data_IF_541972161151
#
_entry.id   IF_541972161151
#
_cell.length_a   1.000
_cell.length_b   1.000
_cell.length_c   1.000
_cell.angle_alpha   90.00
_cell.angle_beta   90.00
_cell.angle_gamma   90.00
#
_symmetry.space_group_name_H-M   'P 1'
#
loop_
_entity.id
_entity.type
_entity.pdbx_description
1 polymer ?
#
# COMPACT_ATOMS: atom_id res chain seq x y z
N UNK A 1 -12.92 13.13 34.79
CA UNK A 1 -12.48 14.63 34.62
C UNK A 1 -10.59 13.95 34.74
N UNK A 2 -9.78 14.29 33.97
CA UNK A 2 -8.45 13.87 33.88
C UNK A 2 -7.57 15.19 34.29
N UNK A 3 -6.47 15.21 35.06
CA UNK A 3 -5.68 16.20 35.39
C UNK A 3 -4.73 15.51 34.96
N UNK A 4 -3.72 16.56 33.81
CA UNK A 4 -2.35 15.90 33.46
C UNK A 4 -1.70 17.05 33.66
N UNK A 5 -0.45 16.71 33.46
CA UNK A 5 1.19 17.57 33.59
C UNK A 5 1.44 18.13 32.43
N UNK A 6 1.93 19.52 32.00
CA UNK A 6 2.21 19.87 31.05
C UNK A 6 4.18 19.45 31.36
N UNK A 7 5.09 19.33 30.53
CA UNK A 7 6.55 19.56 30.62
C UNK A 7 6.55 20.67 31.47
N UNK A 8 5.81 21.82 30.69
CA UNK A 8 6.30 23.09 31.83
C UNK A 8 5.98 22.91 33.43
N UNK A 9 5.56 22.11 33.64
CA UNK A 9 4.71 22.19 34.92
C UNK A 9 3.11 22.51 35.61
N UNK A 10 2.48 22.87 34.28
CA UNK A 10 1.26 23.36 34.77
C UNK A 10 0.35 22.52 34.66
N UNK A 11 -0.98 22.44 35.53
CA UNK A 11 -2.15 21.71 35.75
C UNK A 11 -3.07 22.12 34.64
N UNK A 12 -3.14 21.52 33.74
CA UNK A 12 -4.55 21.65 32.47
C UNK A 12 -5.64 20.60 32.91
N UNK A 13 -7.01 21.14 33.16
CA UNK A 13 -7.95 20.65 33.69
C UNK A 13 -9.33 20.14 32.40
N UNK A 14 -9.05 19.49 31.92
CA UNK A 14 -10.38 18.74 30.83
C UNK A 14 -11.23 18.17 31.53
N UNK A 15 -12.60 19.26 31.33
CA UNK A 15 -14.21 19.11 31.85
C UNK A 15 -14.35 18.10 30.55
N UNK A 16 -15.46 17.52 30.57
CA UNK A 16 -16.08 16.42 29.76
C UNK A 16 -17.03 17.51 28.63
N UNK A 17 -16.16 18.17 27.32
CA UNK A 17 -16.14 18.89 26.46
C UNK A 17 -16.60 18.14 25.10
N UNK A 18 -16.78 18.11 24.56
CA UNK A 18 -17.07 17.67 23.09
C UNK A 18 -15.97 17.85 22.29
N UNK A 19 -15.21 16.97 21.39
CA UNK A 19 -13.87 17.53 20.40
C UNK A 19 -15.07 18.08 19.56
N UNK A 20 -14.37 19.28 19.07
CA UNK A 20 -15.16 19.57 17.06
C UNK A 20 -14.62 18.69 16.27
N UNK A 21 -15.03 18.09 15.55
CA UNK A 21 -14.53 16.68 14.20
C UNK A 21 -14.20 15.60 14.74
N UNK A 22 -14.46 14.54 13.28
CA UNK A 22 -13.79 13.94 12.95
C UNK A 22 -12.75 12.98 13.42
N UNK A 23 -12.36 13.02 14.61
CA UNK A 23 -11.26 12.45 15.23
C UNK A 23 -11.45 11.44 16.74
N UNK A 24 -11.41 9.79 16.83
CA UNK A 24 -11.83 9.41 17.78
C UNK A 24 -11.09 9.29 18.87
N UNK A 25 -11.48 9.60 20.12
CA UNK A 25 -10.78 10.14 21.71
C UNK A 25 -9.36 9.11 21.53
N UNK A 26 -9.05 8.36 21.18
CA UNK A 26 -7.92 7.53 20.99
C UNK A 26 -6.31 7.44 20.00
N UNK A 27 -6.91 8.02 19.27
CA UNK A 27 -6.33 8.84 17.90
C UNK A 27 -5.94 9.75 18.33
N UNK A 28 -6.53 10.80 18.95
CA UNK A 28 -6.15 12.22 18.89
C UNK A 28 -4.80 12.61 20.27
N UNK A 29 -5.34 11.09 21.36
CA UNK A 29 -4.79 11.13 22.52
C UNK A 29 -3.00 10.75 22.54
N UNK A 30 -3.27 9.89 21.15
CA UNK A 30 -2.07 9.48 20.94
C UNK A 30 -1.01 10.13 20.19
N UNK A 31 -1.29 11.18 19.47
CA UNK A 31 -1.17 11.93 18.31
C UNK A 31 -0.06 13.06 19.04
N UNK A 32 -1.51 13.24 20.11
CA UNK A 32 -0.71 14.43 20.92
C UNK A 32 0.25 13.99 22.00
N UNK A 33 0.35 13.16 22.49
CA UNK A 33 1.61 12.54 23.48
C UNK A 33 2.88 12.62 22.50
N UNK A 34 3.35 12.06 21.14
CA UNK A 34 4.32 12.62 20.47
C UNK A 34 4.93 13.53 19.73
N UNK A 35 4.15 14.57 19.40
CA UNK A 35 4.40 15.47 18.75
C UNK A 35 3.78 17.34 18.44
N UNK A 36 2.99 17.40 19.92
CA UNK A 36 2.63 18.79 20.37
C UNK A 36 1.59 19.21 19.39
N UNK A 37 0.74 20.09 19.92
CA UNK A 37 -0.19 20.94 19.50
C UNK A 37 -0.16 21.85 18.11
N UNK A 38 0.47 21.99 17.59
CA UNK A 38 1.44 23.20 16.57
C UNK A 38 1.58 21.97 15.42
N UNK A 39 1.87 20.90 14.98
CA UNK A 39 2.14 19.74 14.37
C UNK A 39 0.68 18.92 14.46
N UNK A 40 -0.23 18.69 14.40
CA UNK A 40 -1.39 18.55 14.72
C UNK A 40 -2.54 19.32 13.75
N UNK A 41 -2.10 20.87 14.16
CA UNK A 41 -3.29 21.20 13.46
C UNK A 41 -3.05 21.81 11.86
N UNK A 42 -1.64 21.36 11.17
CA UNK A 42 -1.35 21.52 10.19
C UNK A 42 -1.45 20.25 9.60
N UNK A 43 -0.95 19.27 10.14
CA UNK A 43 -1.76 17.86 9.75
C UNK A 43 -3.39 17.66 9.28
N UNK A 44 -3.90 18.10 10.80
CA UNK A 44 -5.66 17.75 10.15
C UNK A 44 -6.45 18.95 9.36
N UNK A 45 -5.73 19.83 8.71
CA UNK A 45 -6.71 20.62 8.15
C UNK A 45 -6.26 20.48 7.04
N UNK A 46 -4.95 19.40 6.29
CA UNK A 46 -4.40 18.95 5.03
C UNK A 46 -5.39 17.58 4.94
N UNK A 47 -5.74 17.02 5.75
CA UNK A 47 -6.44 15.54 5.30
C UNK A 47 -7.88 15.76 5.51
N UNK A 48 -8.42 16.45 6.23
CA UNK A 48 -10.04 16.70 6.32
C UNK A 48 -10.26 17.28 5.12
N UNK A 49 -9.48 18.25 4.69
CA UNK A 49 -9.65 19.00 2.97
C UNK A 49 -9.94 17.67 2.06
N UNK A 50 -9.08 16.42 2.08
CA UNK A 50 -8.92 15.45 1.03
C UNK A 50 -10.09 14.03 1.00
N UNK A 51 -10.74 14.05 2.72
CA UNK A 51 -11.60 13.25 3.01
C UNK A 51 -13.18 13.34 2.22
N UNK A 52 -13.56 14.55 2.19
CA UNK A 52 -14.49 15.04 1.50
C UNK A 52 -14.96 14.46 -0.11
N UNK A 53 -13.77 14.16 -0.88
CA UNK A 53 -13.84 14.00 -2.53
C UNK A 53 -14.02 12.42 -2.87
N UNK A 54 -13.47 11.07 -1.58
CA UNK A 54 -13.10 10.13 -2.23
C UNK A 54 -14.55 9.24 -2.16
N UNK A 55 -15.35 9.70 -1.16
CA UNK A 55 -16.24 8.65 -1.29
C UNK A 55 -17.25 8.55 -2.44
N UNK A 56 -16.96 9.49 -3.38
CA UNK A 56 -17.93 8.83 -4.81
C UNK A 56 -17.33 8.17 -5.53
N UNK A 57 -16.01 7.59 -5.64
CA UNK A 57 -15.55 6.64 -6.71
C UNK A 57 -15.53 5.55 -6.33
N UNK A 58 -15.90 4.47 -7.38
CA UNK A 58 -16.40 3.07 -6.94
C UNK A 58 -15.45 2.52 -6.41
N UNK A 59 -15.74 1.24 -5.92
CA UNK A 59 -14.55 0.30 -5.11
C UNK A 59 -13.49 -0.35 -6.09
N UNK A 60 -12.76 0.02 -5.65
CA UNK A 60 -12.01 -1.36 -6.78
C UNK A 60 -11.90 -2.86 -5.88
N UNK A 61 -11.38 -2.39 -4.57
CA UNK A 61 -10.88 -3.75 -3.87
C UNK A 61 -12.23 -3.38 -2.55
N UNK A 62 -12.36 -4.65 -2.39
CA UNK A 62 -13.36 -4.75 -0.92
C UNK A 62 -13.11 -5.84 -0.43
N UNK A 63 -12.38 -6.04 1.13
CA UNK A 63 -12.84 -7.32 2.10
C UNK A 63 -13.32 -6.67 2.68
N UNK A 64 -14.25 -7.80 3.46
CA UNK A 64 -14.59 -7.86 4.39
C UNK A 64 -14.93 -9.32 5.38
N UNK A 65 -14.46 -8.84 6.66
CA UNK A 65 -13.94 -9.59 7.57
C UNK A 65 -12.77 -10.90 7.48
N UNK A 66 -11.85 -10.30 6.35
CA UNK A 66 -11.22 -11.55 6.12
C UNK A 66 -10.13 -11.35 6.96
N UNK A 67 -9.66 -12.93 7.48
CA UNK A 67 -9.23 -13.24 8.93
C UNK A 67 -8.03 -13.86 8.95
N UNK A 68 -6.54 -14.28 9.36
CA UNK A 68 -5.77 -15.35 8.93
C UNK A 68 -5.01 -16.14 10.30
N UNK A 69 -5.08 -17.00 10.50
CA UNK A 69 -3.86 -17.50 11.39
C UNK A 69 -2.58 -18.55 11.03
N UNK A 70 -2.26 -18.66 11.61
CA UNK A 70 -0.44 -19.59 11.60
C UNK A 70 -1.64 -20.64 11.17
N UNK A 71 -1.08 -21.68 10.37
CA UNK A 71 -1.38 -22.67 9.90
C UNK A 71 -0.81 -23.92 10.87
N UNK A 72 0.45 -23.83 11.62
CA UNK A 72 1.22 -24.63 12.83
C UNK A 72 0.37 -24.34 14.32
N UNK A 73 0.15 -23.57 14.28
CA UNK A 73 0.06 -22.83 15.72
C UNK A 73 -1.07 -22.60 16.41
N UNK A 74 -2.14 -22.57 14.99
CA UNK A 74 -3.62 -21.86 15.53
C UNK A 74 -3.65 -20.23 15.65
N UNK A 75 -2.92 -19.58 15.88
CA UNK A 75 -2.27 -18.20 16.35
C UNK A 75 -3.32 -17.49 15.74
N UNK A 76 -4.12 -16.24 16.06
CA UNK A 76 -4.82 -15.37 15.44
C UNK A 76 -3.64 -14.32 14.69
N UNK A 77 -3.26 -14.49 13.52
CA UNK A 77 -2.33 -13.62 12.71
C UNK A 77 -3.05 -12.21 12.46
N UNK A 78 -4.28 -12.33 11.89
CA UNK A 78 -5.32 -11.24 11.73
C UNK A 78 -6.83 -11.18 12.09
N UNK A 79 -7.12 -10.26 12.69
CA UNK A 79 -8.87 -10.15 13.35
C UNK A 79 -9.17 -9.78 12.01
N UNK A 80 -11.20 -9.92 12.40
CA UNK A 80 -11.75 -9.66 11.12
C UNK A 80 -11.24 -7.95 10.43
N UNK A 81 -10.86 -8.08 9.36
CA UNK A 81 -10.60 -6.73 8.43
C UNK A 81 -11.21 -6.73 7.46
N UNK A 82 -11.79 -5.60 7.41
CA UNK A 82 -13.07 -5.06 6.47
C UNK A 82 -12.20 -3.65 5.95
N UNK A 83 -12.38 -3.60 4.56
CA UNK A 83 -11.57 -2.29 4.27
C UNK A 83 -12.35 -2.30 2.32
N UNK A 84 -11.93 -0.75 1.54
CA UNK A 84 -12.52 -0.66 0.78
C UNK A 84 -11.14 0.16 -0.32
N UNK A 85 -10.82 -0.11 -0.73
CA UNK A 85 -9.61 0.41 -1.60
C UNK A 85 -10.48 0.80 -3.10
N UNK A 86 -10.67 2.62 -3.14
CA UNK A 86 -11.40 2.71 -4.56
C UNK A 86 -10.27 3.39 -5.42
N UNK A 87 -10.90 3.21 -6.68
CA UNK A 87 -10.06 3.73 -7.96
C UNK A 87 -9.02 4.71 -7.69
N UNK A 88 -8.40 4.78 -7.92
CA UNK A 88 -7.30 6.33 -7.77
C UNK A 88 -6.89 6.83 -6.63
N UNK A 89 -7.21 5.57 -5.26
CA UNK A 89 -6.48 5.90 -4.11
C UNK A 89 -5.12 5.69 -3.90
N UNK A 90 -4.46 5.70 -3.11
CA UNK A 90 -2.92 5.63 -2.48
C UNK A 90 -3.57 5.87 -1.39
N UNK A 91 -3.05 4.77 -0.66
CA UNK A 91 -3.37 3.89 0.75
C UNK A 91 -1.96 3.56 1.35
N UNK A 92 -1.62 4.44 2.61
CA UNK A 92 -0.34 4.03 3.36
C UNK A 92 -1.24 3.24 4.40
N UNK A 93 -0.15 1.66 4.47
CA UNK A 93 -0.20 1.00 5.74
C UNK A 93 0.66 1.61 7.05
N UNK A 94 0.39 1.70 7.61
CA UNK A 94 0.98 2.13 8.97
C UNK A 94 0.70 1.46 10.07
N UNK A 95 1.88 0.97 11.02
CA UNK A 95 2.27 0.29 11.95
C UNK A 95 3.58 -0.19 12.61
N UNK A 96 3.32 -0.58 14.12
CA UNK A 96 4.69 -1.10 14.87
C UNK A 96 4.98 -2.48 13.73
N UNK A 97 6.63 -3.03 13.92
CA UNK A 97 7.05 -4.14 13.09
C UNK A 97 6.33 -5.15 13.94
N UNK A 98 6.04 -6.40 13.25
CA UNK A 98 5.35 -7.48 13.64
C UNK A 98 3.50 -7.14 13.56
N UNK A 99 2.95 -6.27 13.51
CA UNK A 99 1.69 -5.53 13.46
C UNK A 99 0.77 -6.62 13.14
N UNK A 100 0.92 -6.96 11.39
CA UNK A 100 0.48 -8.30 10.80
C UNK A 100 0.04 -7.19 9.92
N UNK A 101 1.12 -6.40 9.18
CA UNK A 101 0.85 -5.34 8.45
C UNK A 101 0.64 -6.47 6.66
N UNK A 102 2.39 -6.77 6.60
CA UNK A 102 2.63 -8.48 5.90
C UNK A 102 1.81 -9.36 5.66
N UNK A 103 1.68 -9.59 6.50
CA UNK A 103 0.14 -10.82 6.83
C UNK A 103 -1.17 -10.38 5.89
N UNK A 104 -1.42 -8.75 6.36
CA UNK A 104 -2.87 -8.75 5.75
C UNK A 104 -2.36 -8.32 4.29
N UNK A 105 -1.44 -7.54 3.85
CA UNK A 105 -0.99 -7.57 2.76
C UNK A 105 -0.93 -9.02 1.11
N UNK A 106 -0.65 -9.75 2.09
CA UNK A 106 -0.49 -11.48 1.74
C UNK A 106 -1.62 -11.78 1.49
N UNK A 107 -2.63 -11.30 2.35
CA UNK A 107 -4.14 -12.09 2.28
C UNK A 107 -4.78 -11.53 1.23
N UNK A 108 -4.58 -9.89 1.25
CA UNK A 108 -5.08 -9.26 -0.04
C UNK A 108 -4.57 -9.61 -1.07
N UNK A 109 -2.96 -10.12 -1.42
CA UNK A 109 -2.57 -10.43 -2.66
C UNK A 109 -3.13 -11.88 -3.07
N UNK A 110 -3.76 -13.04 -1.80
CA UNK A 110 -4.35 -14.04 -1.86
C UNK A 110 -3.39 -14.77 -2.43
N UNK A 111 -2.21 -14.45 -1.56
CA UNK A 111 -0.38 -15.07 -1.85
C UNK A 111 -0.73 -16.10 -0.35
N UNK A 112 -1.37 -15.45 0.70
CA UNK A 112 -2.12 -16.53 1.77
C UNK A 112 -3.59 -16.36 1.93
N UNK A 113 -4.13 -17.61 1.87
CA UNK A 113 -5.30 -17.87 2.10
C UNK A 113 -6.15 -17.34 2.80
N UNK A 114 -7.28 -16.22 2.80
CA UNK A 114 -7.74 -15.83 4.15
C UNK A 114 -8.62 -17.10 5.16
N UNK A 115 -8.26 -17.47 6.06
CA UNK A 115 -9.38 -18.17 6.95
C UNK A 115 -11.08 -17.83 7.09
N UNK A 116 -11.58 -16.80 7.04
CA UNK A 116 -12.71 -16.41 6.32
C UNK A 116 -12.86 -15.14 6.14
N UNK A 117 -14.02 -14.67 5.67
CA UNK A 117 -14.39 -13.55 5.04
C UNK A 117 -14.31 -13.65 3.50
N UNK A 118 -14.18 -12.10 2.51
CA UNK A 118 -14.42 -11.71 1.69
C UNK A 118 -13.81 -10.99 0.89
N UNK A 119 -13.54 -11.81 -0.70
CA UNK A 119 -12.87 -10.17 -1.07
C UNK A 119 -13.59 -10.40 -2.49
N UNK A 120 -13.77 -9.36 -2.52
CA UNK A 120 -14.38 -8.47 -4.05
C UNK A 120 -14.00 -7.72 -5.09
N UNK A 121 -13.29 -8.04 -6.21
CA UNK A 121 -12.79 -6.97 -7.15
C UNK A 121 -13.96 -6.51 -8.15
N UNK A 122 -13.99 -5.39 -8.27
CA UNK A 122 -14.41 -4.02 -9.20
C UNK A 122 -16.46 -4.71 -8.87
N UNK A 123 -16.45 -5.19 -7.59
CA UNK A 123 -17.88 -5.96 -7.57
C UNK A 123 -18.37 -7.51 -7.78
N UNK A 124 -16.79 -8.07 -8.21
CA UNK A 124 -16.93 -9.21 -8.25
C UNK A 124 -16.33 -9.94 -6.80
N UNK A 125 -17.42 -11.07 -6.44
CA UNK A 125 -16.07 -11.82 -5.24
C UNK A 125 -15.16 -12.68 -5.85
N UNK A 126 -14.13 -12.70 -5.35
CA UNK A 126 -12.89 -13.23 -5.76
C UNK A 126 -12.76 -14.92 -5.45
N UNK A 127 -13.37 -15.82 -5.73
CA UNK A 127 -13.17 -17.24 -5.59
C UNK A 127 -11.57 -17.74 -5.73
N UNK A 128 -11.22 -18.85 -5.16
CA UNK A 128 -10.15 -19.82 -4.96
C UNK A 128 -9.67 -20.33 -6.35
N UNK A 129 -10.69 -20.76 -7.20
CA UNK A 129 -10.35 -20.85 -8.60
C UNK A 129 -10.21 -19.65 -9.61
N UNK A 130 -10.43 -18.64 -9.13
CA UNK A 130 -9.63 -17.39 -9.79
C UNK A 130 -8.18 -16.55 -9.37
N UNK A 131 -8.09 -17.22 -8.24
CA UNK A 131 -6.49 -16.73 -7.57
C UNK A 131 -5.63 -16.29 -8.75
N UNK A 132 -4.86 -17.28 -9.82
CA UNK A 132 -3.90 -16.57 -10.88
C UNK A 132 -4.38 -15.20 -11.41
N UNK A 133 -6.10 -15.44 -12.36
CA UNK A 133 -6.15 -14.03 -12.67
C UNK A 133 -7.00 -13.21 -12.21
N UNK A 134 -6.93 -13.02 -10.08
CA UNK A 134 -7.04 -12.02 -9.83
C UNK A 134 -5.51 -11.75 -9.04
N UNK A 135 -3.85 -12.56 -9.05
CA UNK A 135 -3.01 -12.11 -8.92
C UNK A 135 -2.42 -11.32 -10.44
N UNK A 136 -2.95 -11.69 -11.36
CA UNK A 136 -2.12 -10.69 -12.46
C UNK A 136 -3.17 -9.29 -12.52
N UNK A 137 -4.10 -9.15 -11.54
CA UNK A 137 -4.57 -7.43 -11.27
C UNK A 137 -4.18 -7.16 -10.20
N UNK A 138 -4.06 -7.62 -9.00
CA UNK A 138 -3.79 -7.45 -7.92
C UNK A 138 -2.16 -8.24 -7.49
N UNK A 139 -1.48 -6.94 -8.09
CA UNK A 139 0.11 -7.49 -7.88
C UNK A 139 0.53 -6.70 -6.05
N UNK A 140 1.70 -7.95 -5.93
CA UNK A 140 2.38 -8.13 -4.62
C UNK A 140 3.87 -7.82 -4.96
N UNK A 141 4.21 -6.24 -4.39
CA UNK A 141 5.64 -6.20 -4.89
C UNK A 141 6.39 -6.37 -2.70
N UNK A 142 7.34 -7.28 -3.30
CA UNK A 142 8.05 -7.44 -1.52
C UNK A 142 9.26 -6.80 -1.55
N UNK A 143 9.26 -6.14 -0.62
CA UNK A 143 10.54 -5.73 -0.05
C UNK A 143 11.54 -6.07 -0.86
N UNK A 144 12.13 -7.36 -0.86
CA UNK A 144 13.26 -8.12 -1.30
C UNK A 144 12.97 -8.23 -2.72
N UNK A 145 13.39 -7.49 -3.86
CA UNK A 145 13.76 -7.46 -5.77
C UNK A 145 14.10 -9.23 -5.60
N UNK A 146 13.64 -10.11 -6.67
CA UNK A 146 13.86 -11.29 -6.83
C UNK A 146 13.94 -10.92 -8.70
N UNK A 147 14.94 -11.47 -8.93
CA UNK A 147 14.92 -11.62 -10.56
C UNK A 147 15.79 -13.23 -10.82
N UNK A 148 15.03 -13.19 -12.26
CA UNK A 148 15.90 -14.61 -13.21
C UNK A 148 17.22 -13.89 -13.33
N UNK A 149 18.00 -15.44 -13.98
CA UNK A 149 19.67 -15.04 -14.34
C UNK A 149 19.16 -15.28 -15.07
N UNK A 150 18.88 -13.84 -16.07
CA UNK A 150 18.51 -13.59 -17.18
C UNK A 150 19.21 -11.86 -17.64
N UNK A 151 18.99 -11.19 -18.31
CA UNK A 151 18.97 -10.01 -18.78
C UNK A 151 18.20 -8.95 -18.19
N UNK A 152 18.12 -7.75 -17.77
CA UNK A 152 16.60 -7.11 -17.55
C UNK A 152 15.94 -7.34 -18.44
N UNK A 153 15.77 -7.06 -19.80
CA UNK A 153 14.81 -7.96 -21.06
C UNK A 153 14.62 -9.14 -20.71
N UNK A 154 14.88 -10.01 -20.48
CA UNK A 154 14.74 -11.43 -19.91
C UNK A 154 13.59 -11.83 -18.66
N UNK A 155 14.03 -10.51 -18.09
CA UNK A 155 12.88 -10.61 -16.82
C UNK A 155 11.85 -9.99 -17.00
N UNK A 156 11.85 -9.08 -17.83
CA UNK A 156 10.48 -8.14 -18.52
C UNK A 156 9.73 -8.93 -19.04
N UNK A 157 10.55 -10.03 -19.70
CA UNK A 157 9.65 -11.06 -20.77
C UNK A 157 9.09 -12.09 -20.65
N UNK A 158 9.81 -12.45 -19.55
CA UNK A 158 9.21 -13.64 -18.92
C UNK A 158 7.77 -13.84 -18.18
N UNK A 159 7.21 -13.10 -17.56
CA UNK A 159 5.72 -12.96 -17.46
C UNK A 159 4.68 -13.40 -18.16
N UNK A 160 4.97 -12.96 -19.63
CA UNK A 160 3.98 -13.02 -21.08
C UNK A 160 4.26 -14.03 -21.62
N UNK A 161 4.99 -15.63 -21.17
CA UNK A 161 5.29 -16.91 -21.02
C UNK A 161 4.37 -17.64 -20.26
N UNK A 162 3.60 -16.76 -19.34
CA UNK A 162 2.55 -17.73 -18.53
C UNK A 162 1.05 -17.25 -19.17
N UNK A 163 0.66 -18.79 -18.73
CA UNK A 163 -0.98 -19.21 -19.41
C UNK A 163 -2.17 -17.39 -18.73
N UNK A 164 -1.65 -17.18 -17.84
CA UNK A 164 -2.42 -15.99 -17.75
C UNK A 164 -2.18 -14.95 -18.02
N UNK A 165 -1.53 -14.63 -18.95
CA UNK A 165 -1.26 -13.55 -19.67
C UNK A 165 -1.03 -13.85 -21.21
N UNK A 166 -1.42 -15.10 -21.29
CA UNK A 166 -1.74 -15.68 -23.15
C UNK A 166 -2.18 -14.14 -23.78
N UNK A 167 -3.07 -13.69 -23.36
CA UNK A 167 -3.47 -12.25 -24.29
C UNK A 167 -2.91 -11.41 -24.54
N UNK A 168 -1.76 -10.68 -23.77
CA UNK A 168 -0.82 -9.93 -23.45
C UNK A 168 0.22 -10.02 -24.29
N UNK A 169 1.17 -9.08 -24.55
CA UNK A 169 2.06 -9.34 -25.60
C UNK A 169 3.46 -8.51 -24.97
N UNK A 170 4.74 -8.83 -24.73
CA UNK A 170 5.76 -7.88 -24.48
C UNK A 170 5.50 -6.38 -25.06
N UNK A 171 5.96 -5.45 -25.01
CA UNK A 171 5.79 -4.33 -25.47
C UNK A 171 7.44 -3.39 -24.87
N UNK A 172 8.30 -3.59 -25.61
CA UNK A 172 9.18 -2.90 -25.37
C UNK A 172 9.59 -1.04 -25.51
N UNK A 173 8.31 -0.41 -26.39
CA UNK A 173 8.22 0.75 -26.29
C UNK A 173 7.87 1.39 -24.73
N UNK A 174 6.75 0.06 -24.59
CA UNK A 174 5.79 0.94 -23.08
C UNK A 174 6.94 0.43 -21.95
N UNK A 175 7.99 0.05 -21.66
CA UNK A 175 9.37 -0.22 -20.94
C UNK A 175 9.98 1.29 -21.62
N UNK A 176 10.55 1.41 -22.65
CA UNK A 176 11.56 2.61 -22.91
C UNK A 176 10.39 4.05 -22.36
N UNK A 177 9.25 4.36 -22.59
CA UNK A 177 8.42 5.33 -21.48
C UNK A 177 9.08 4.92 -20.28
N UNK A 178 8.29 4.15 -19.46
CA UNK A 178 8.95 3.78 -18.14
C UNK A 178 10.17 4.55 -17.97
N UNK A 179 11.24 3.98 -18.66
CA UNK A 179 12.33 4.20 -18.19
C UNK A 179 13.02 5.26 -18.75
N UNK A 180 12.58 6.36 -19.57
CA UNK A 180 12.64 7.88 -20.03
C UNK A 180 11.56 8.16 -18.55
N UNK A 181 10.77 8.05 -17.99
CA UNK A 181 10.07 8.50 -16.90
C UNK A 181 11.00 8.91 -15.77
N UNK A 182 12.05 8.08 -15.53
CA UNK A 182 12.96 8.40 -14.75
C UNK A 182 14.45 8.37 -15.46
N UNK A 183 14.51 9.04 -15.97
CA UNK A 183 15.73 9.23 -16.79
C UNK A 183 16.76 8.80 -17.23
N UNK A 184 16.26 6.86 -17.10
CA UNK A 184 17.14 5.81 -17.49
C UNK A 184 17.44 5.40 -19.09
N UNK A 185 18.64 5.16 -19.53
CA UNK A 185 18.80 4.54 -20.89
C UNK A 185 18.34 3.49 -21.19
N UNK A 186 17.62 3.27 -22.48
CA UNK A 186 17.43 1.89 -22.86
C UNK A 186 18.16 0.78 -23.32
N UNK A 187 19.85 1.21 -22.99
CA UNK A 187 21.14 0.08 -22.82
C UNK A 187 20.75 -0.09 -21.69
N UNK A 188 19.51 0.04 -20.41
CA UNK A 188 19.56 -0.81 -19.37
C UNK A 188 19.01 -2.05 -19.56
N UNK A 189 18.54 -2.35 -20.62
CA UNK A 189 17.56 -3.30 -20.78
C UNK A 189 18.65 -4.74 -21.38
N UNK A 190 20.07 -4.19 -21.61
CA UNK A 190 20.87 -5.66 -21.75
C UNK A 190 21.55 -6.06 -20.98
N UNK A 191 21.03 -4.90 -19.74
CA UNK A 191 22.58 -5.22 -17.76
C UNK A 191 21.92 -7.15 -18.09
N UNK A 192 22.98 -7.53 -17.50
CA UNK A 192 22.74 -9.28 -16.91
C UNK A 192 22.38 -8.54 -15.28
N UNK A 193 21.30 -9.54 -14.63
CA UNK A 193 20.59 -9.42 -13.84
C UNK A 193 21.59 -9.29 -12.30
N UNK A 194 23.01 -10.10 -12.25
CA UNK A 194 23.91 -10.08 -11.77
C UNK A 194 24.55 -9.38 -11.64
N UNK A 195 24.54 -8.53 -12.17
CA UNK A 195 25.24 -7.16 -12.27
C UNK A 195 24.83 -5.64 -11.95
N UNK A 196 23.42 -6.08 -11.89
CA UNK A 196 22.81 -5.13 -10.58
C UNK A 196 22.85 -4.44 -9.54
N UNK A 197 22.51 -3.80 -9.36
CA UNK A 197 22.31 -3.24 -7.66
C UNK A 197 21.46 -3.62 -7.22
N UNK A 198 20.99 -3.57 -5.95
CA UNK A 198 19.71 -3.77 -5.61
C UNK A 198 18.73 -2.94 -5.89
N UNK A 199 18.99 -1.67 -5.95
CA UNK A 199 18.13 -0.74 -6.00
C UNK A 199 17.40 -0.97 -8.02
N UNK A 200 18.43 -1.10 -8.63
CA UNK A 200 18.44 -1.23 -10.09
C UNK A 200 17.04 -2.73 -9.76
N UNK A 201 17.59 -3.84 -9.45
CA UNK A 201 17.16 -4.94 -9.07
C UNK A 201 15.34 -4.70 -8.93
N UNK A 202 15.23 -3.69 -7.93
CA UNK A 202 14.06 -3.32 -7.37
C UNK A 202 13.01 -2.58 -8.32
N UNK A 203 13.84 -1.89 -9.51
CA UNK A 203 13.09 -0.98 -10.76
C UNK A 203 13.09 -2.37 -11.37
N UNK A 204 13.63 -3.24 -11.93
CA UNK A 204 13.30 -4.06 -12.59
C UNK A 204 12.46 -4.84 -12.42
N UNK A 205 11.97 -5.25 -10.84
CA UNK A 205 10.73 -6.11 -10.38
C UNK A 205 9.90 -5.38 -10.68
N UNK A 206 9.68 -4.17 -10.35
CA UNK A 206 8.42 -2.71 -10.61
C UNK A 206 8.09 -2.48 -11.80
N UNK A 207 9.44 -2.59 -13.03
CA UNK A 207 8.92 -2.49 -14.25
C UNK A 207 8.14 -3.74 -14.86
N UNK A 208 8.69 -5.17 -14.55
CA UNK A 208 8.52 -6.09 -14.85
C UNK A 208 6.46 -6.29 -14.24
N UNK A 209 6.07 -5.78 -13.31
CA UNK A 209 5.11 -6.04 -12.64
C UNK A 209 4.34 -4.71 -13.78
N UNK A 210 4.19 -3.43 -13.77
CA UNK A 210 3.71 -2.15 -14.09
C UNK A 210 3.56 -2.28 -15.79
N UNK A 211 4.38 -3.09 -16.56
CA UNK A 211 3.70 -3.28 -17.63
C UNK A 211 2.87 -4.34 -18.25
N UNK A 212 2.32 -5.14 -17.04
CA UNK A 212 1.39 -5.91 -17.07
C UNK A 212 -0.31 -5.18 -17.02
N UNK A 213 -0.26 -3.97 -16.48
CA UNK A 213 -1.64 -2.89 -16.12
C UNK A 213 -2.23 -3.74 -14.95
N UNK A 214 -1.52 -4.16 -14.10
CA UNK A 214 -2.58 -4.44 -12.79
C UNK A 214 -3.44 -3.37 -12.25
N UNK A 215 -4.31 -3.01 -11.68
CA UNK A 215 -5.22 -2.23 -11.18
C UNK A 215 -4.79 -2.16 -9.60
N UNK A 216 -4.48 -2.47 -9.10
CA UNK A 216 -3.99 -2.70 -7.97
C UNK A 216 -2.38 -3.07 -7.26
N UNK A 217 -1.40 -1.91 -6.82
CA UNK A 217 0.28 -2.57 -6.31
C UNK A 217 -0.32 -2.11 -4.54
N UNK A 218 0.24 -3.75 -4.09
CA UNK A 218 0.29 -3.97 -2.56
C UNK A 218 2.38 -4.26 -2.69
N UNK A 219 2.43 -2.75 -2.41
CA UNK A 219 3.86 -2.38 -1.81
C UNK A 219 4.03 -2.82 -0.44
N UNK A 220 4.80 -3.99 -0.24
CA UNK A 220 5.49 -4.35 1.24
C UNK A 220 6.72 -3.66 1.57
N UNK A 221 6.94 -1.84 1.77
CA UNK A 221 8.19 -1.89 1.95
C UNK A 221 9.29 -1.18 1.04
N UNK A 222 9.07 -1.30 -0.43
CA UNK A 222 9.45 -1.48 -1.53
C UNK A 222 10.83 -0.69 -1.94
N UNK A 223 11.03 0.38 -0.71
CA UNK A 223 12.45 1.24 -0.73
C UNK A 223 13.36 1.46 0.39
N UNK A 224 12.73 0.12 1.27
CA UNK A 224 13.07 0.48 3.00
C UNK A 224 14.77 -0.15 2.85
N UNK A 225 15.24 -0.44 1.49
CA UNK A 225 16.61 -0.73 1.53
C UNK A 225 17.70 -0.30 0.83
N UNK A 226 16.80 0.99 -0.04
CA UNK A 226 17.72 1.38 -0.97
C UNK A 226 17.81 2.76 -0.56
N UNK A 227 19.22 3.30 -1.22
CA UNK A 227 19.60 4.93 -0.71
C UNK A 227 18.59 5.33 -1.34
N UNK A 228 18.73 7.03 -0.81
CA UNK A 228 17.45 8.07 -1.37
C UNK A 228 16.93 8.61 -2.73
N UNK A 229 18.15 8.46 -3.70
CA UNK A 229 17.96 8.74 -5.22
C UNK A 229 17.45 7.34 -5.85
N UNK A 230 17.39 6.31 -5.38
CA UNK A 230 17.03 5.22 -5.96
C UNK A 230 15.36 5.08 -5.61
N UNK A 231 15.37 5.29 -4.42
CA UNK A 231 14.26 5.44 -3.27
C UNK A 231 13.16 6.28 -4.46
N UNK A 232 13.58 7.72 -4.67
CA UNK A 232 12.81 8.63 -4.97
C UNK A 232 12.68 8.21 -6.71
N UNK A 233 13.27 7.07 -7.57
CA UNK A 233 13.42 6.59 -9.20
C UNK A 233 11.78 5.75 -8.68
N UNK A 234 11.73 4.97 -7.71
CA UNK A 234 11.07 3.74 -7.46
C UNK A 234 9.32 4.65 -7.49
N UNK A 235 9.31 5.45 -6.53
CA UNK A 235 8.33 6.60 -6.06
C UNK A 235 7.77 7.55 -7.42
N UNK A 236 8.56 7.83 -8.04
CA UNK A 236 8.77 8.26 -9.82
C UNK A 236 7.83 7.49 -10.59
N UNK A 237 8.61 6.27 -10.46
CA UNK A 237 7.69 5.04 -11.46
C UNK A 237 6.11 4.93 -11.45
N UNK A 238 6.16 4.78 -10.16
CA UNK A 238 4.94 4.15 -9.80
C UNK A 238 3.99 5.54 -9.88
N UNK A 239 4.14 6.64 -9.65
CA UNK A 239 3.48 8.00 -9.69
C UNK A 239 3.10 8.31 -11.08
N UNK A 240 4.07 7.92 -12.17
CA UNK A 240 3.86 7.93 -13.37
C UNK A 240 3.24 6.62 -13.65
N UNK A 241 2.87 5.69 -13.30
CA UNK A 241 2.21 4.62 -13.51
C UNK A 241 0.92 4.88 -13.20
N UNK A 242 0.75 5.59 -12.13
CA UNK A 242 -0.50 6.23 -11.39
C UNK A 242 -1.27 7.20 -11.89
N UNK A 243 -0.35 8.16 -12.70
CA UNK A 243 -0.91 9.17 -12.97
C UNK A 243 -1.16 9.13 -14.56
N UNK A 244 -1.08 7.69 -15.44
CA UNK A 244 -1.85 7.56 -16.41
C UNK A 244 -2.55 6.51 -16.40
N UNK A 245 -2.80 6.27 -15.11
CA UNK A 245 -4.23 4.88 -15.54
C UNK A 245 -5.12 5.37 -14.11
N UNK A 246 -4.95 6.42 -13.73
CA UNK A 246 -5.68 6.84 -12.17
C UNK A 246 -7.31 6.29 -11.71
N UNK A 247 -7.53 6.74 -13.05
CA UNK A 247 -9.25 6.30 -13.11
C UNK A 247 -9.22 4.62 -12.87
N UNK A 248 -8.52 3.73 -13.18
CA UNK A 248 -8.84 2.31 -13.37
C UNK A 248 -7.63 1.35 -12.17
N UNK A 249 -6.49 2.37 -11.67
CA UNK A 249 -5.73 1.94 -10.47
C UNK A 249 -5.97 2.33 -8.74
N UNK A 250 -5.18 2.00 -8.45
CA UNK A 250 -4.98 2.30 -7.17
C UNK A 250 -3.10 2.05 -6.70
N UNK A 251 -3.33 2.18 -5.56
CA UNK A 251 -1.62 1.77 -4.59
C UNK A 251 -2.15 1.34 -2.62
N UNK A 252 -1.58 0.38 -2.51
CA UNK A 252 -1.93 0.04 -0.84
C UNK A 252 -0.26 -0.03 -0.48
N UNK A 253 0.36 0.62 -0.01
CA UNK A 253 2.04 1.29 0.80
C UNK A 253 2.29 1.25 2.50
N UNK A 254 3.08 -0.15 2.60
CA UNK A 254 3.51 0.13 3.88
C UNK A 254 4.96 1.01 3.50
N UNK A 255 5.03 1.56 4.69
CA UNK A 255 6.78 2.50 4.60
C UNK A 255 6.85 2.87 5.85
N UNK A 256 7.87 2.88 6.51
CA UNK A 256 8.61 3.69 8.11
C UNK A 256 9.01 4.65 8.26
N UNK A 257 9.02 5.38 6.66
CA UNK A 257 9.51 6.80 6.78
C UNK A 257 8.31 7.31 6.89
N UNK A 258 8.25 8.31 7.70
CA UNK A 258 7.37 9.60 7.74
C UNK A 258 7.19 10.44 6.38
N UNK A 259 8.33 10.95 5.98
CA UNK A 259 8.41 11.64 4.83
C UNK A 259 7.88 10.97 3.87
N UNK A 260 8.23 9.78 3.75
CA UNK A 260 7.79 8.85 2.28
C UNK A 260 6.15 8.54 2.50
N UNK A 261 5.78 8.52 3.29
CA UNK A 261 4.51 8.55 3.71
C UNK A 261 3.42 9.77 2.82
N UNK A 262 4.24 10.52 3.53
CA UNK A 262 3.04 12.31 3.14
C UNK A 262 3.59 12.52 1.82
N UNK A 263 4.64 11.82 0.83
CA UNK A 263 5.09 11.86 -0.29
C UNK A 263 3.92 10.75 -1.25
N UNK A 264 3.37 9.81 -0.84
CA UNK A 264 2.79 8.68 -1.44
C UNK A 264 1.37 8.60 -1.14
N UNK A 265 1.22 8.66 -0.08
CA UNK A 265 -0.13 8.63 0.20
C UNK A 265 -1.42 9.50 0.66
N UNK A 266 -2.23 9.39 0.34
CA UNK A 266 -3.30 10.03 0.40
C UNK A 266 -4.36 9.97 1.66
N UNK A 267 -4.39 8.80 1.85
CA UNK A 267 -4.84 8.23 3.28
C UNK A 267 -4.03 7.16 4.10
N UNK A 268 -4.51 7.12 4.88
CA UNK A 268 -3.25 6.21 5.84
C UNK A 268 -4.04 5.16 6.90
N UNK A 269 -4.39 3.93 6.68
CA UNK A 269 -4.63 3.02 7.60
C UNK A 269 -3.42 2.55 8.78
N UNK A 270 -4.31 2.41 9.72
CA UNK A 270 -3.50 1.88 10.64
C UNK A 270 -3.76 0.22 11.28
N UNK A 271 -2.12 -0.57 11.42
CA UNK A 271 -2.66 -1.97 11.74
C UNK A 271 -2.02 -2.09 13.04
N UNK A 272 -2.95 -2.18 14.07
CA UNK A 272 -1.92 -2.88 15.62
C UNK A 272 -2.81 -4.39 16.12
N UNK A 273 -1.30 -5.33 16.39
CA UNK A 273 -1.69 -6.27 16.80
C UNK A 273 -2.98 -7.57 15.94
N UNK A 274 -2.51 -7.46 14.46
CA UNK A 274 -3.71 -8.03 13.36
C UNK A 274 -5.11 -7.29 13.25
N UNK A 275 -5.21 -5.93 13.62
CA UNK A 275 -6.56 -5.18 13.75
C UNK A 275 -6.12 -4.01 13.14
N UNK A 276 -6.93 -3.92 11.65
CA UNK A 276 -7.11 -3.03 11.04
C UNK A 276 -8.08 -1.88 11.10
N UNK A 277 -7.45 -1.11 11.30
CA UNK A 277 -8.22 0.35 11.50
C UNK A 277 -8.38 1.65 10.09
N UNK A 278 -9.28 1.69 9.70
CA UNK A 278 -9.60 2.38 8.35
C UNK A 278 -10.11 3.71 8.95
N UNK A 279 -10.16 4.50 7.37
CA UNK A 279 -10.98 5.88 7.71
C UNK A 279 -12.28 5.76 7.66
N UNK A 280 -12.66 4.59 6.69
CA UNK A 280 -13.84 4.49 6.01
C UNK A 280 -14.82 4.13 7.61
N UNK A 281 -14.01 3.57 8.63
CA UNK A 281 -14.64 2.93 9.84
C UNK A 281 -15.83 3.75 10.92
N UNK A 282 -16.79 5.08 10.18
CA UNK A 282 -17.37 6.04 10.98
C UNK A 282 -18.84 5.49 10.61
N UNK A 283 -18.98 4.09 10.50
CA UNK A 283 -20.34 3.66 9.75
C UNK A 283 -21.11 2.53 10.58
N UNK A 284 -20.12 1.64 11.74
CA UNK A 284 -20.94 0.33 12.09
C UNK A 284 -21.11 0.10 13.06
N UNK A 285 -20.97 1.01 13.97
CA UNK A 285 -21.34 1.35 15.57
C UNK A 285 -22.32 2.42 16.14
N UNK A 286 -23.90 2.17 15.30
CA UNK A 286 -24.85 3.21 16.11
C UNK A 286 -25.77 1.43 16.55
#
# INVERSE_FOLDING_TARGET
>A
MYIVRSSSGEKIHFSSGRFPGSVTRPAAAFFWRLCGWRRYQHWHETVVASVHSTSSRPALLQATHLTRKDPLSDHVLLYPASCIIRHGDRVVLSGASGSGKSVFMRTLALLDKPDSGELALRGRTVSQSDSSRYRAQVAYIRQRPVLLHASVEGNLTFPFGLAVNRDKKYDRQKIERFLQAIDRPSSFLDKASGALSGGEMQLVCLLRVLQLDPCLLLLDEPTSALDEATAQLVEKLIDHWMTVNRHETATLWISHDEQQKARVGERIWLMENGHLSTDDSEGAHA
#
